data_IF_171293247198
#
_entry.id   IF_171293247198
#
_cell.length_a   1.000
_cell.length_b   1.000
_cell.length_c   1.000
_cell.angle_alpha   90.00
_cell.angle_beta   90.00
_cell.angle_gamma   90.00
#
_symmetry.space_group_name_H-M   'P 1'
#
loop_
_entity.id
_entity.type
_entity.pdbx_description
1 polymer ?
#
# COMPACT_ATOMS: atom_id res chain seq x y z
N UNK A 1 -33.88 37.54 -71.79
CA UNK A 1 -35.07 36.78 -71.33
C UNK A 1 -35.26 36.83 -69.61
N UNK A 2 -35.30 38.29 -69.14
CA UNK A 2 -36.53 38.76 -68.91
C UNK A 2 -36.85 38.35 -67.73
N UNK A 3 -36.88 39.90 -66.23
CA UNK A 3 -37.77 40.56 -65.46
C UNK A 3 -38.47 39.65 -64.43
N UNK A 4 -37.71 40.53 -63.21
CA UNK A 4 -38.63 41.20 -62.40
C UNK A 4 -39.37 40.53 -61.64
N UNK A 5 -39.46 40.87 -60.43
CA UNK A 5 -40.32 41.37 -59.61
C UNK A 5 -39.74 41.17 -57.92
N UNK A 6 -39.43 42.99 -57.05
CA UNK A 6 -40.33 43.55 -56.65
C UNK A 6 -40.79 42.45 -55.18
N UNK A 7 -40.49 43.12 -53.82
CA UNK A 7 -40.81 44.34 -53.43
C UNK A 7 -39.46 44.79 -52.53
N UNK A 8 -39.59 46.13 -51.98
CA UNK A 8 -38.93 46.91 -51.36
C UNK A 8 -40.15 47.58 -50.27
N UNK A 9 -40.24 47.19 -48.69
CA UNK A 9 -39.46 47.89 -47.71
C UNK A 9 -40.89 47.58 -46.54
N UNK A 10 -40.45 48.40 -45.28
CA UNK A 10 -39.66 49.47 -45.02
C UNK A 10 -38.59 49.00 -43.60
N UNK A 11 -37.06 49.93 -43.73
CA UNK A 11 -36.36 49.78 -42.01
C UNK A 11 -37.73 50.78 -40.74
N UNK A 12 -37.89 49.86 -39.21
CA UNK A 12 -37.66 50.20 -38.23
C UNK A 12 -36.22 50.37 -37.78
N UNK A 13 -36.10 51.46 -37.38
CA UNK A 13 -34.50 51.84 -36.51
C UNK A 13 -35.02 51.22 -35.13
N UNK A 14 -34.10 50.00 -34.39
CA UNK A 14 -34.11 50.17 -33.34
C UNK A 14 -32.20 49.76 -33.03
N UNK A 15 -31.45 50.90 -32.50
CA UNK A 15 -30.42 51.44 -32.20
C UNK A 15 -30.09 50.25 -30.98
N UNK A 16 -29.20 49.38 -31.23
CA UNK A 16 -28.95 48.69 -30.13
C UNK A 16 -27.71 49.34 -29.61
N UNK A 17 -27.25 49.79 -27.84
CA UNK A 17 -26.36 50.00 -27.42
C UNK A 17 -25.08 49.49 -27.81
N UNK A 18 -24.04 50.48 -27.93
CA UNK A 18 -22.58 49.79 -28.11
C UNK A 18 -22.43 48.60 -26.95
N UNK A 19 -22.15 47.64 -27.43
CA UNK A 19 -21.16 46.47 -26.72
C UNK A 19 -20.46 46.99 -25.44
N UNK A 20 -20.72 46.90 -24.24
CA UNK A 20 -19.06 47.65 -23.58
C UNK A 20 -18.20 46.89 -24.45
N UNK A 21 -16.83 47.58 -23.81
CA UNK A 21 -15.48 47.38 -24.83
C UNK A 21 -15.26 45.75 -23.96
N UNK A 22 -14.47 44.62 -24.47
CA UNK A 22 -14.18 43.73 -23.93
C UNK A 22 -12.77 43.26 -23.18
N UNK A 23 -12.91 43.69 -21.58
CA UNK A 23 -11.62 43.85 -21.21
C UNK A 23 -11.30 42.25 -21.65
N UNK A 24 -10.05 42.68 -22.28
CA UNK A 24 -9.09 41.51 -22.42
C UNK A 24 -8.51 41.17 -21.21
N UNK A 25 -8.74 39.86 -20.96
CA UNK A 25 -8.31 39.28 -19.29
C UNK A 25 -7.13 38.99 -19.74
N UNK A 26 -6.04 39.38 -19.52
CA UNK A 26 -4.81 38.59 -19.85
C UNK A 26 -4.85 37.54 -18.56
N UNK A 27 -5.37 36.25 -18.42
CA UNK A 27 -5.05 35.19 -17.87
C UNK A 27 -3.48 35.18 -17.60
N UNK A 28 -2.69 36.39 -16.77
CA UNK A 28 -1.47 35.25 -16.20
C UNK A 28 -1.43 33.85 -15.40
N UNK A 29 -1.03 33.02 -16.27
CA UNK A 29 -1.00 31.78 -15.91
C UNK A 29 -0.02 31.68 -14.38
N UNK A 30 0.06 32.15 -13.48
CA UNK A 30 1.09 32.22 -12.03
C UNK A 30 0.54 30.45 -11.43
N UNK A 31 1.13 29.44 -11.90
CA UNK A 31 1.47 27.99 -10.84
C UNK A 31 0.99 28.83 -9.62
N UNK A 32 0.25 29.04 -9.02
CA UNK A 32 -0.66 29.07 -7.69
C UNK A 32 -1.14 27.35 -7.61
N UNK A 33 -0.10 26.34 -7.24
CA UNK A 33 -1.14 24.84 -7.02
C UNK A 33 -1.09 25.69 -5.42
N UNK A 34 -2.66 25.70 -4.99
CA UNK A 34 -2.96 26.06 -3.75
C UNK A 34 -2.90 25.10 -2.82
N UNK A 35 -1.55 25.04 -2.68
CA UNK A 35 -1.20 23.99 -1.25
C UNK A 35 -2.00 24.66 -0.22
N UNK A 36 -3.72 24.10 0.56
CA UNK A 36 -3.78 24.70 1.72
C UNK A 36 -2.38 23.98 2.58
N UNK A 37 -2.05 25.54 3.44
CA UNK A 37 -0.88 24.75 3.82
C UNK A 37 -1.33 24.49 5.66
N UNK A 38 -0.87 23.45 5.50
CA UNK A 38 -0.82 23.00 7.30
C UNK A 38 0.12 24.02 7.86
N UNK A 39 -0.42 24.50 9.31
CA UNK A 39 0.22 25.38 10.10
C UNK A 39 1.50 24.62 11.14
N UNK A 40 1.94 25.72 12.12
CA UNK A 40 3.34 24.90 12.40
C UNK A 40 2.47 23.56 13.25
N UNK A 41 1.78 24.42 14.11
CA UNK A 41 0.91 24.18 15.23
C UNK A 41 0.22 22.39 14.70
N UNK A 42 -0.62 22.39 13.41
CA UNK A 42 -0.80 21.41 12.68
C UNK A 42 0.22 20.41 12.35
N UNK A 43 1.17 20.60 11.70
CA UNK A 43 2.46 19.88 11.76
C UNK A 43 3.16 19.33 12.72
N UNK A 44 3.11 20.17 14.27
CA UNK A 44 3.93 19.32 15.08
C UNK A 44 3.24 18.30 15.62
N UNK A 45 1.38 18.37 15.41
CA UNK A 45 0.03 17.76 15.63
C UNK A 45 0.19 16.24 14.73
N UNK A 46 0.60 16.76 13.55
CA UNK A 46 1.15 15.57 12.80
C UNK A 46 1.98 14.57 12.96
N UNK A 47 3.38 15.07 13.10
CA UNK A 47 4.57 14.38 13.60
C UNK A 47 4.34 13.42 15.12
N UNK A 48 3.81 14.20 15.90
CA UNK A 48 3.13 13.45 17.54
C UNK A 48 2.33 11.93 17.02
N UNK A 49 1.50 12.22 15.89
CA UNK A 49 0.16 11.36 15.50
C UNK A 49 1.10 10.37 14.50
N UNK A 50 2.13 10.69 13.57
CA UNK A 50 2.68 9.79 12.83
C UNK A 50 3.84 8.79 13.67
N UNK A 51 4.35 9.49 14.52
CA UNK A 51 5.36 8.72 15.12
C UNK A 51 4.10 7.73 16.11
N UNK A 52 3.29 8.40 16.74
CA UNK A 52 2.36 6.88 17.72
C UNK A 52 1.93 6.18 16.62
N UNK A 53 1.75 5.93 15.11
CA UNK A 53 1.25 4.89 13.98
C UNK A 53 2.53 4.54 13.95
N UNK A 54 4.15 4.41 13.80
CA UNK A 54 5.05 3.86 13.81
C UNK A 54 5.22 2.84 14.81
N UNK A 55 5.11 3.65 16.27
CA UNK A 55 5.16 3.05 17.19
C UNK A 55 4.41 2.10 17.48
N UNK A 56 2.83 1.68 16.79
CA UNK A 56 2.32 0.57 16.95
C UNK A 56 2.43 -1.06 15.45
N UNK A 57 4.00 -0.40 15.24
CA UNK A 57 4.74 -1.36 14.27
C UNK A 57 6.02 -1.61 14.51
N UNK A 58 6.71 -0.97 15.02
CA UNK A 58 8.08 -0.93 15.53
C UNK A 58 8.91 -0.78 17.18
N UNK A 59 7.80 -0.50 17.93
CA UNK A 59 8.47 -0.44 19.26
C UNK A 59 9.30 1.17 19.28
N UNK A 60 8.97 1.77 20.37
CA UNK A 60 9.43 3.23 20.39
C UNK A 60 10.75 3.44 20.35
N UNK A 61 11.73 2.45 20.52
CA UNK A 61 13.21 3.38 20.39
C UNK A 61 13.35 3.07 18.97
N UNK A 62 12.62 2.05 18.23
CA UNK A 62 12.86 1.91 16.53
C UNK A 62 12.26 3.40 16.06
N UNK A 63 11.56 3.52 16.88
CA UNK A 63 10.51 4.47 15.92
C UNK A 63 11.48 5.88 16.27
N UNK A 64 11.84 6.53 17.08
CA UNK A 64 12.67 7.80 17.78
C UNK A 64 13.80 7.27 16.78
N UNK A 65 14.66 6.04 16.41
CA UNK A 65 15.76 6.18 15.83
C UNK A 65 15.31 6.17 14.02
N UNK A 66 14.06 5.62 13.65
CA UNK A 66 14.33 5.91 12.42
C UNK A 66 13.35 7.36 12.00
N UNK A 67 12.59 8.13 13.03
CA UNK A 67 12.50 9.60 12.60
C UNK A 67 13.40 10.37 13.02
N UNK A 68 14.55 10.13 13.85
CA UNK A 68 15.24 10.77 14.02
C UNK A 68 15.95 11.25 12.51
N UNK A 69 16.68 10.03 11.98
CA UNK A 69 17.55 9.95 10.77
C UNK A 69 16.44 10.70 9.73
N UNK A 70 15.12 10.54 9.68
CA UNK A 70 14.30 10.65 8.56
C UNK A 70 14.19 12.45 8.82
N UNK A 71 14.09 13.09 9.55
CA UNK A 71 13.95 14.51 10.17
C UNK A 71 15.53 15.11 9.63
N UNK A 72 16.44 14.47 10.21
CA UNK A 72 17.65 14.94 9.94
C UNK A 72 18.20 15.20 8.15
N UNK A 73 17.50 13.71 7.61
CA UNK A 73 17.16 13.72 6.05
C UNK A 73 16.83 14.45 5.62
N UNK A 74 15.58 15.25 6.26
CA UNK A 74 14.78 16.26 5.43
C UNK A 74 15.48 17.58 5.64
N UNK A 75 16.29 17.66 6.89
CA UNK A 75 17.20 19.00 7.44
C UNK A 75 16.41 20.20 7.69
N UNK A 76 16.93 21.02 8.20
CA UNK A 76 16.04 22.78 8.09
C UNK A 76 15.80 23.29 6.92
N UNK A 77 14.63 23.33 7.30
CA UNK A 77 13.55 23.97 6.78
C UNK A 77 12.75 25.02 7.09
N UNK A 78 12.06 25.76 6.23
CA UNK A 78 11.62 27.65 6.21
C UNK A 78 9.94 27.25 6.18
N UNK A 79 9.48 26.23 5.84
CA UNK A 79 8.20 26.17 6.53
C UNK A 79 7.35 24.74 6.16
N UNK A 80 5.92 24.35 6.59
CA UNK A 80 5.54 22.84 6.87
C UNK A 80 5.45 22.24 5.40
N UNK A 81 4.96 23.06 4.79
CA UNK A 81 5.04 22.72 3.50
C UNK A 81 6.26 22.30 2.68
N UNK A 82 7.28 22.71 2.97
CA UNK A 82 8.32 22.52 2.22
C UNK A 82 8.96 21.42 3.17
N UNK A 83 8.75 21.10 4.63
CA UNK A 83 8.84 19.85 5.03
C UNK A 83 7.79 18.37 4.70
N UNK A 84 7.15 18.27 4.36
CA UNK A 84 6.20 17.88 3.57
C UNK A 84 6.97 17.28 2.66
N UNK A 85 6.87 18.23 1.43
CA UNK A 85 7.56 17.99 0.40
C UNK A 85 8.72 17.47 0.03
N UNK A 86 9.60 17.69 1.02
CA UNK A 86 10.73 16.88 0.98
C UNK A 86 10.66 15.52 1.54
N UNK A 87 9.70 15.10 2.64
CA UNK A 87 9.94 13.66 3.18
C UNK A 87 8.79 13.19 1.84
N UNK A 88 7.69 13.87 1.23
CA UNK A 88 7.28 13.04 0.00
C UNK A 88 8.59 12.76 -1.09
N UNK A 89 9.41 13.80 -1.33
CA UNK A 89 10.68 13.52 -2.51
C UNK A 89 11.46 12.04 -2.23
N UNK A 90 11.84 12.20 -0.72
CA UNK A 90 12.37 11.29 0.11
C UNK A 90 11.82 9.42 0.08
N UNK A 91 10.65 9.44 0.52
CA UNK A 91 9.67 8.15 0.23
C UNK A 91 9.64 8.04 -1.00
N UNK A 92 9.36 8.88 -1.87
CA UNK A 92 9.02 8.78 -3.61
C UNK A 92 10.37 7.80 -4.37
N UNK A 93 11.44 8.64 -4.00
CA UNK A 93 13.04 7.92 -4.29
C UNK A 93 12.99 6.41 -3.74
N UNK A 94 13.32 6.71 -2.69
CA UNK A 94 13.58 5.32 -1.99
C UNK A 94 12.90 3.79 -2.47
N UNK A 95 10.93 4.44 -2.57
CA UNK A 95 10.29 3.50 -2.95
C UNK A 95 10.06 3.27 -4.34
N UNK A 96 10.79 4.08 -5.93
CA UNK A 96 11.10 4.02 -6.99
C UNK A 96 12.30 3.23 -6.94
N UNK A 97 13.44 3.71 -6.32
CA UNK A 97 15.07 3.04 -6.53
C UNK A 97 15.60 2.04 -5.57
N UNK A 98 14.89 1.70 -4.42
CA UNK A 98 15.19 0.39 -3.91
C UNK A 98 13.97 -0.86 -3.52
N UNK A 99 12.68 -0.03 -3.07
CA UNK A 99 11.80 -1.11 -2.99
C UNK A 99 11.01 -1.43 -4.40
N UNK A 100 10.51 -0.62 -5.30
CA UNK A 100 10.66 -0.52 -6.94
C UNK A 100 10.69 -1.94 -7.77
N UNK A 101 12.16 -2.49 -7.63
CA UNK A 101 12.33 -3.73 -7.94
C UNK A 101 11.96 -4.55 -7.35
N UNK A 102 12.07 -4.61 -6.03
CA UNK A 102 11.78 -5.87 -5.08
C UNK A 102 10.47 -6.41 -4.84
N UNK A 103 9.62 -5.39 -5.18
CA UNK A 103 7.68 -5.41 -5.08
C UNK A 103 7.46 -5.49 -6.08
N UNK A 104 8.22 -5.34 -7.49
CA UNK A 104 7.50 -5.84 -8.85
C UNK A 104 8.12 -7.47 -9.26
N UNK A 105 9.40 -7.96 -8.45
CA UNK A 105 9.27 -8.89 -8.35
C UNK A 105 9.00 -9.72 -7.95
N UNK A 106 8.37 -9.39 -6.67
CA UNK A 106 7.55 -10.23 -5.52
C UNK A 106 6.02 -10.38 -6.27
N UNK A 107 5.25 -8.97 -7.37
CA UNK A 107 4.20 -9.28 -7.70
C UNK A 107 3.98 -10.12 -9.34
N UNK A 108 5.40 -10.39 -10.02
CA UNK A 108 6.25 -11.12 -10.06
C UNK A 108 5.90 -12.48 -10.43
N UNK A 109 6.89 -13.05 -9.03
CA UNK A 109 6.38 -14.27 -8.60
C UNK A 109 5.22 -14.32 -8.12
N UNK A 110 4.17 -13.62 -7.05
CA UNK A 110 2.66 -13.56 -6.82
C UNK A 110 1.90 -14.02 -7.58
N UNK A 111 2.18 -13.50 -9.24
CA UNK A 111 1.18 -13.67 -10.45
C UNK A 111 1.61 -15.48 -10.96
N UNK A 112 3.15 -15.13 -11.02
CA UNK A 112 3.14 -16.79 -11.71
C UNK A 112 2.66 -17.77 -10.80
N UNK A 113 3.07 -17.76 -9.87
CA UNK A 113 3.01 -18.72 -8.54
C UNK A 113 1.33 -19.37 -8.38
N UNK A 114 0.52 -18.17 -8.62
CA UNK A 114 -1.26 -18.13 -8.06
C UNK A 114 -1.47 -18.40 -9.71
N UNK A 115 -1.04 -18.44 -11.07
CA UNK A 115 -1.25 -19.16 -12.29
C UNK A 115 -1.11 -20.28 -12.73
N UNK A 116 -0.11 -20.62 -11.89
CA UNK A 116 0.67 -22.19 -12.31
C UNK A 116 -0.63 -23.15 -11.21
N UNK A 117 -1.01 -22.45 -10.16
CA UNK A 117 -2.23 -23.34 -9.16
C UNK A 117 -3.59 -23.07 -10.15
N UNK A 118 -3.59 -22.24 -11.07
CA UNK A 118 -4.54 -22.50 -12.44
C UNK A 118 -5.96 -21.26 -11.52
N UNK A 119 -5.22 -20.60 -10.75
CA UNK A 119 -6.38 -19.21 -10.20
C UNK A 119 -6.36 -18.16 -11.52
N UNK A 120 -7.58 -17.95 -11.95
CA UNK A 120 -8.07 -17.13 -12.58
C UNK A 120 -9.03 -15.98 -12.15
N UNK A 121 -8.86 -14.89 -12.69
CA UNK A 121 -9.73 -13.55 -12.40
C UNK A 121 -9.34 -12.65 -11.28
N UNK A 122 -9.81 -12.77 -10.14
CA UNK A 122 -9.99 -11.57 -9.04
C UNK A 122 -8.46 -12.52 -8.21
N UNK A 123 -7.32 -11.78 -7.64
CA UNK A 123 -6.81 -11.78 -6.76
C UNK A 123 -7.00 -11.24 -5.30
N UNK A 124 -7.16 -11.34 -4.25
CA UNK A 124 -7.06 -10.57 -2.98
C UNK A 124 -5.78 -10.23 -2.25
N UNK A 125 -5.71 -9.01 -1.96
CA UNK A 125 -4.65 -8.05 -0.88
C UNK A 125 -5.29 -7.51 -0.12
N UNK A 126 -4.50 -8.27 0.92
CA UNK A 126 -4.75 -7.67 2.70
C UNK A 126 -3.96 -5.97 2.46
N UNK A 127 -4.93 -4.80 1.93
CA UNK A 127 -4.75 -3.28 1.74
C UNK A 127 -4.12 -3.06 2.78
N UNK A 128 -3.88 -3.71 4.18
CA UNK A 128 -3.40 -2.38 5.08
C UNK A 128 -1.99 -2.89 4.96
N UNK A 129 -1.31 -3.91 4.65
CA UNK A 129 0.10 -4.50 4.94
C UNK A 129 0.34 -4.51 3.47
N UNK A 130 -0.16 -4.55 2.39
CA UNK A 130 -0.06 -5.69 0.86
C UNK A 130 -0.37 -4.81 0.04
N UNK A 131 -0.74 -3.04 0.60
CA UNK A 131 -0.97 -2.21 -0.60
C UNK A 131 0.04 -1.46 -1.39
N UNK A 132 1.54 -1.64 -0.81
CA UNK A 132 2.42 -1.52 -1.61
C UNK A 132 2.58 -3.06 -3.07
N UNK A 133 2.46 -3.78 -2.59
CA UNK A 133 2.69 -4.91 -3.53
C UNK A 133 1.44 -5.16 -4.41
N UNK A 134 0.21 -4.47 -4.13
CA UNK A 134 -0.97 -4.49 -5.08
C UNK A 134 -0.47 -3.21 -6.24
N UNK A 135 -0.19 -2.12 -5.94
CA UNK A 135 0.36 -1.21 -6.43
C UNK A 135 1.30 -1.22 -7.59
N UNK A 136 2.33 -2.46 -7.36
CA UNK A 136 2.89 -3.35 -8.41
C UNK A 136 2.53 -4.10 -9.14
N UNK A 137 1.30 -4.57 -8.66
CA UNK A 137 1.13 -5.96 -9.55
C UNK A 137 -0.53 -5.66 -9.75
N UNK A 138 -0.39 -4.20 -9.89
CA UNK A 138 -2.07 -3.75 -10.79
C UNK A 138 -1.31 -3.52 -12.46
N UNK A 139 -0.13 -3.35 -12.31
CA UNK A 139 0.97 -3.22 -13.89
C UNK A 139 1.21 -4.74 -14.46
N UNK A 140 1.74 -6.21 -13.44
CA UNK A 140 2.44 -6.97 -13.87
C UNK A 140 1.01 -8.36 -13.94
N UNK A 141 0.14 -8.22 -12.69
CA UNK A 141 -0.71 -9.60 -12.95
C UNK A 141 -1.89 -9.64 -14.13
N UNK A 142 -1.98 -8.50 -14.67
CA UNK A 142 -2.92 -9.04 -15.92
C UNK A 142 -2.32 -9.82 -17.07
N UNK A 143 -0.94 -9.73 -17.32
CA UNK A 143 -0.24 -10.62 -18.06
C UNK A 143 -0.15 -11.92 -17.85
N UNK A 144 -0.52 -12.43 -16.47
CA UNK A 144 -1.30 -13.76 -15.89
C UNK A 144 -2.63 -13.83 -16.30
N UNK A 145 -3.42 -13.23 -16.72
CA UNK A 145 -4.71 -13.33 -16.50
C UNK A 145 -5.30 -12.93 -15.29
N UNK A 146 -4.88 -12.39 -14.44
CA UNK A 146 -4.90 -12.09 -12.96
C UNK A 146 -5.48 -10.59 -13.11
N UNK A 147 -6.43 -10.26 -12.10
CA UNK A 147 -6.91 -9.10 -11.50
C UNK A 147 -6.41 -8.69 -9.79
N UNK A 148 -5.70 -8.12 -9.55
CA UNK A 148 -5.74 -7.45 -7.72
C UNK A 148 -6.98 -6.97 -7.97
N UNK A 149 -7.03 -7.32 -6.45
CA UNK A 149 -8.97 -7.04 -5.89
C UNK A 149 -8.32 -6.39 -4.36
N UNK A 150 -7.93 -5.30 -3.81
CA UNK A 150 -8.12 -4.77 -2.49
C UNK A 150 -8.71 -5.18 -1.41
N UNK A 151 -8.54 -5.83 -0.73
CA UNK A 151 -9.86 -5.63 0.82
C UNK A 151 -8.92 -5.24 2.30
N UNK A 152 -9.62 -4.71 2.94
CA UNK A 152 -9.48 -4.32 4.32
C UNK A 152 -9.83 -5.06 5.11
N UNK A 153 -8.63 -6.27 5.38
CA UNK A 153 -8.55 -6.92 6.78
C UNK A 153 -7.51 -7.32 7.10
N UNK A 154 -7.85 -7.32 8.81
CA UNK A 154 -6.51 -7.80 9.37
C UNK A 154 -6.79 -8.71 10.25
N UNK A 155 -5.81 -8.99 11.86
CA UNK A 155 -6.09 -9.42 12.85
C UNK A 155 -7.26 -9.06 13.94
N UNK A 156 -7.61 -7.97 13.61
CA UNK A 156 -8.54 -7.52 14.85
C UNK A 156 -9.90 -7.85 13.73
N UNK A 157 -10.29 -7.30 12.25
CA UNK A 157 -11.11 -7.67 11.55
C UNK A 157 -11.55 -9.26 11.73
N UNK A 158 -10.72 -9.83 12.21
CA UNK A 158 -10.49 -11.98 12.01
C UNK A 158 -11.07 -12.29 13.15
N UNK A 159 -10.87 -11.28 14.46
CA UNK A 159 -11.70 -11.52 15.33
C UNK A 159 -10.07 -12.22 16.12
N UNK A 160 -9.14 -11.91 15.49
CA UNK A 160 -7.42 -12.39 16.23
C UNK A 160 -6.77 -10.99 17.33
N UNK A 161 -6.45 -11.15 18.49
CA UNK A 161 -5.66 -10.41 19.39
C UNK A 161 -4.60 -10.16 18.73
N UNK A 162 -3.70 -9.23 19.05
CA UNK A 162 -2.48 -8.87 18.67
C UNK A 162 -1.80 -8.40 20.01
N UNK A 163 -0.28 -9.04 20.30
CA UNK A 163 0.29 -8.81 21.63
C UNK A 163 1.23 -7.65 21.77
N UNK A 164 1.14 -7.12 20.63
CA UNK A 164 2.59 -5.91 20.22
C UNK A 164 1.80 -4.70 20.55
N UNK A 165 0.36 -4.53 20.05
CA UNK A 165 -0.49 -3.56 19.77
C UNK A 165 -2.22 -4.49 20.41
N UNK A 166 -2.66 -4.34 21.73
CA UNK A 166 -3.71 -5.23 22.29
C UNK A 166 -4.70 -4.26 21.78
N UNK A 167 -5.27 -3.89 20.50
CA UNK A 167 -6.22 -3.23 19.89
C UNK A 167 -7.66 -4.05 20.68
N UNK A 168 -8.70 -3.06 20.48
CA UNK A 168 -9.68 -4.18 21.30
C UNK A 168 -10.35 -4.57 19.71
N UNK A 169 -10.55 -6.34 20.17
CA UNK A 169 -10.89 -6.72 19.44
C UNK A 169 -12.72 -6.40 19.63
N UNK A 170 -13.08 -6.13 18.69
CA UNK A 170 -14.68 -5.88 18.53
C UNK A 170 -15.54 -6.53 18.77
N UNK A 171 -16.42 -6.38 20.02
CA UNK A 171 -17.40 -7.15 20.70
C UNK A 171 -18.91 -7.22 19.47
N UNK A 172 -18.68 -8.77 19.10
CA UNK A 172 -19.72 -8.94 18.09
C UNK A 172 -19.27 -10.24 17.07
N UNK A 173 -20.81 -10.46 16.66
CA UNK A 173 -19.87 -11.36 15.34
C UNK A 173 -19.55 -11.06 14.11
N UNK A 174 -17.77 -11.16 14.62
CA UNK A 174 -16.79 -10.51 13.54
C UNK A 174 -16.84 -11.67 12.11
N UNK A 175 -17.68 -12.48 12.95
CA UNK A 175 -17.40 -13.58 11.71
C UNK A 175 -18.20 -13.59 10.53
N UNK A 176 -19.49 -13.21 11.04
CA UNK A 176 -20.56 -12.91 10.15
C UNK A 176 -20.06 -12.01 9.38
N UNK A 177 -20.02 -10.60 10.00
CA UNK A 177 -20.07 -9.30 9.06
C UNK A 177 -18.77 -9.33 8.05
N UNK A 178 -17.15 -10.19 8.42
CA UNK A 178 -16.43 -10.50 7.51
C UNK A 178 -16.70 -11.40 6.01
N UNK A 179 -17.54 -12.45 6.81
CA UNK A 179 -18.22 -13.07 5.61
C UNK A 179 -18.97 -12.13 4.77
N UNK A 180 -19.77 -11.81 4.95
CA UNK A 180 -20.69 -10.67 4.08
C UNK A 180 -19.54 -9.48 3.60
N UNK A 181 -18.95 -8.97 4.50
CA UNK A 181 -17.79 -8.26 3.37
C UNK A 181 -16.81 -8.88 2.34
N UNK A 182 -16.21 -10.09 2.68
CA UNK A 182 -15.63 -11.13 1.68
C UNK A 182 -16.63 -11.72 0.43
N UNK A 183 -17.58 -11.41 0.76
CA UNK A 183 -19.13 -12.19 -0.24
C UNK A 183 -19.19 -11.06 -1.32
N UNK A 184 -19.15 -9.68 -0.57
CA UNK A 184 -19.73 -8.18 -1.76
C UNK A 184 -18.52 -7.91 -2.24
N UNK A 185 -17.33 -8.33 -1.37
CA UNK A 185 -16.14 -8.55 -2.51
C UNK A 185 -15.73 -9.47 -3.84
N UNK A 186 -16.85 -10.21 -3.77
CA UNK A 186 -16.37 -11.58 -4.71
C UNK A 186 -15.90 -12.98 -4.55
N UNK A 187 -15.06 -12.53 -3.13
CA UNK A 187 -14.33 -14.04 -2.51
C UNK A 187 -14.27 -14.99 -2.59
N UNK A 188 -15.78 -14.74 -1.82
CA UNK A 188 -16.95 -16.29 -1.89
C UNK A 188 -17.00 -16.87 -2.87
N UNK A 189 -17.55 -16.34 -3.85
CA UNK A 189 -17.93 -16.64 -5.11
C UNK A 189 -17.06 -17.90 -5.83
N UNK A 190 -15.43 -17.12 -5.90
CA UNK A 190 -14.73 -18.64 -6.10
C UNK A 190 -14.17 -19.92 -5.73
N UNK A 191 -14.36 -20.74 -6.70
CA UNK A 191 -13.90 -22.23 -6.19
C UNK A 191 -12.17 -22.26 -5.42
N UNK A 192 -11.09 -21.18 -6.19
CA UNK A 192 -10.26 -21.21 -5.74
C UNK A 192 -9.44 -19.95 -5.44
N UNK A 193 -9.59 -19.76 -4.78
CA UNK A 193 -8.96 -17.99 -4.05
C UNK A 193 -7.01 -17.89 -3.73
N UNK A 194 -7.10 -16.64 -4.57
CA UNK A 194 -5.78 -16.73 -4.77
C UNK A 194 -5.83 -15.25 -3.49
N UNK A 195 -4.84 -15.14 -2.38
CA UNK A 195 -4.84 -14.25 -1.25
C UNK A 195 -3.27 -13.92 -1.30
N UNK A 196 -3.26 -12.51 -1.21
CA UNK A 196 -1.84 -12.09 -0.94
C UNK A 196 -1.82 -10.93 0.34
N UNK A 197 -1.17 -11.14 0.94
CA UNK A 197 -0.37 -10.62 2.52
C UNK A 197 1.17 -10.57 2.13
N UNK A 198 1.68 -9.36 3.34
CA UNK A 198 2.68 -8.87 3.74
C UNK A 198 3.00 -9.54 5.03
N UNK A 199 2.25 -10.41 5.94
CA UNK A 199 2.66 -10.40 6.99
C UNK A 199 2.97 -12.04 6.97
N UNK A 200 3.48 -12.48 8.45
CA UNK A 200 5.26 -13.28 8.93
C UNK A 200 4.72 -14.25 9.24
N UNK A 201 3.80 -14.54 9.61
CA UNK A 201 2.81 -15.70 10.47
C UNK A 201 1.73 -16.78 10.34
N UNK A 202 0.87 -15.91 8.94
CA UNK A 202 0.23 -16.39 8.74
C UNK A 202 -1.34 -16.80 9.30
N UNK A 203 -1.21 -15.72 10.22
CA UNK A 203 -2.82 -16.12 11.47
C UNK A 203 -4.07 -15.47 10.77
N UNK A 204 -3.94 -14.68 9.76
CA UNK A 204 -5.42 -14.20 8.70
C UNK A 204 -5.68 -15.13 7.74
N UNK A 205 -4.59 -15.75 6.95
CA UNK A 205 -5.03 -17.17 6.08
C UNK A 205 -5.57 -18.33 6.85
N UNK A 206 -4.82 -18.29 7.89
CA UNK A 206 -5.47 -19.22 8.63
C UNK A 206 -7.14 -19.24 9.35
N UNK A 207 -7.53 -18.15 9.52
CA UNK A 207 -8.74 -18.07 9.91
C UNK A 207 -9.48 -17.70 9.00
N UNK A 208 -8.94 -17.24 7.41
CA UNK A 208 -9.87 -17.29 6.69
C UNK A 208 -10.18 -18.37 6.09
N UNK A 209 -9.50 -19.53 5.89
CA UNK A 209 -9.86 -20.73 5.82
C UNK A 209 -10.52 -21.53 6.41
N UNK A 210 -10.48 -21.52 7.98
CA UNK A 210 -11.07 -22.02 8.81
C UNK A 210 -12.46 -21.37 8.65
N UNK A 211 -12.42 -20.15 8.65
CA UNK A 211 -13.97 -19.67 8.89
C UNK A 211 -14.84 -19.57 7.87
N UNK A 212 -13.98 -18.78 6.42
CA UNK A 212 -14.81 -18.59 5.08
C UNK A 212 -14.23 -19.57 4.08
N UNK A 213 -13.19 -20.23 3.90
CA UNK A 213 -12.54 -20.40 2.84
C UNK A 213 -12.75 -22.19 3.05
N UNK A 214 -13.24 -22.69 3.86
CA UNK A 214 -13.43 -24.24 4.08
C UNK A 214 -12.88 -25.21 3.07
N UNK A 215 -14.07 -24.93 2.28
CA UNK A 215 -14.67 -26.24 1.02
C UNK A 215 -13.67 -25.52 -0.26
N UNK A 216 -13.14 -24.95 -0.33
CA UNK A 216 -12.58 -23.87 -1.66
C UNK A 216 -10.99 -23.93 -1.35
N UNK A 217 -9.84 -24.01 -2.67
CA UNK A 217 -8.89 -24.44 -2.78
C UNK A 217 -8.14 -22.84 -2.66
N UNK A 218 -7.31 -22.64 -1.67
CA UNK A 218 -6.87 -21.42 -1.01
C UNK A 218 -5.88 -21.05 -0.96
N UNK A 219 -5.38 -20.38 -1.90
CA UNK A 219 -3.84 -20.23 -1.36
C UNK A 219 -2.81 -18.81 -1.27
N UNK A 220 -2.66 -18.70 0.04
CA UNK A 220 -2.05 -17.44 0.71
C UNK A 220 -0.46 -17.63 0.05
N UNK A 221 -0.01 -16.38 -0.79
CA UNK A 221 1.14 -16.16 -0.56
C UNK A 221 1.67 -14.79 -0.07
N UNK A 222 2.74 -14.60 -0.10
CA UNK A 222 3.49 -13.89 1.08
C UNK A 222 4.35 -12.97 0.75
N UNK A 223 5.05 -11.66 0.87
CA UNK A 223 6.05 -11.07 0.77
C UNK A 223 6.86 -11.81 1.13
N UNK A 224 6.89 -11.95 2.82
CA UNK A 224 7.93 -12.89 3.78
C UNK A 224 7.38 -13.62 5.06
N UNK A 225 7.71 -15.18 4.96
CA UNK A 225 7.03 -15.94 5.46
C UNK A 225 7.94 -16.47 6.45
N UNK A 226 7.56 -16.56 8.10
CA UNK A 226 8.38 -17.46 8.86
C UNK A 226 7.51 -18.99 8.84
N UNK A 227 6.30 -19.20 8.32
CA UNK A 227 5.28 -20.03 8.43
C UNK A 227 6.27 -21.13 6.92
N UNK A 228 6.49 -22.39 6.94
CA UNK A 228 6.96 -22.96 5.95
C UNK A 228 5.89 -23.64 4.97
N UNK A 229 4.78 -23.57 5.60
CA UNK A 229 3.01 -23.99 4.37
C UNK A 229 2.55 -23.20 3.72
N UNK A 230 3.57 -21.94 3.86
CA UNK A 230 3.32 -20.77 3.08
C UNK A 230 4.09 -19.90 2.55
N UNK A 231 4.15 -19.75 0.93
CA UNK A 231 5.12 -19.26 0.16
C UNK A 231 5.10 -18.21 0.04
N UNK A 232 6.68 -17.41 0.58
CA UNK A 232 7.05 -16.09 0.11
C UNK A 232 8.04 -15.76 -0.99
N UNK A 233 8.66 -14.91 -1.13
CA UNK A 233 8.67 -14.10 -2.35
C UNK A 233 10.14 -14.08 -1.90
N UNK A 234 10.70 -13.68 -0.41
CA UNK A 234 12.20 -13.30 0.23
C UNK A 234 12.83 -14.53 0.04
N UNK A 235 11.78 -15.80 0.66
CA UNK A 235 13.23 -16.97 0.57
C UNK A 235 12.90 -17.21 -0.53
N UNK A 236 12.31 -17.18 -1.87
CA UNK A 236 12.32 -17.95 -3.01
C UNK A 236 13.50 -16.91 -3.52
N UNK A 237 13.65 -15.45 -2.91
CA UNK A 237 14.75 -14.89 -3.66
C UNK A 237 16.08 -14.68 -2.91
N UNK A 238 16.40 -15.21 -2.01
CA UNK A 238 17.00 -15.33 -1.22
C UNK A 238 17.71 -17.01 -0.70
N UNK A 239 17.34 -17.66 -1.63
CA UNK A 239 17.84 -19.16 -1.43
C UNK A 239 19.03 -19.96 -1.92
N UNK A 240 19.55 -19.05 -2.86
CA UNK A 240 21.32 -19.06 -2.90
C UNK A 240 21.99 -18.11 -2.91
N UNK A 241 21.63 -16.90 -1.99
CA UNK A 241 22.54 -15.79 -1.62
C UNK A 241 23.26 -15.71 0.03
N UNK A 242 22.89 -16.43 0.60
CA UNK A 242 23.30 -16.81 1.95
C UNK A 242 22.83 -15.06 3.01
N UNK A 243 21.65 -14.94 2.41
CA UNK A 243 21.27 -13.52 3.56
C UNK A 243 21.04 -14.10 4.45
N UNK A 244 20.89 -13.37 5.75
CA UNK A 244 20.70 -13.84 7.09
C UNK A 244 18.89 -13.59 7.24
N UNK A 245 18.15 -14.39 8.27
CA UNK A 245 16.73 -14.29 8.58
C UNK A 245 16.71 -12.89 9.12
N UNK A 246 17.21 -12.44 9.58
CA UNK A 246 17.78 -10.87 10.25
C UNK A 246 17.54 -10.01 9.63
N UNK A 247 18.12 -10.36 8.31
CA UNK A 247 17.98 -8.89 7.41
C UNK A 247 16.58 -9.43 6.63
N UNK A 248 16.15 -10.22 6.54
CA UNK A 248 14.76 -10.73 5.71
C UNK A 248 13.50 -10.00 6.65
N UNK A 249 13.95 -10.31 8.25
CA UNK A 249 13.16 -9.68 9.16
C UNK A 249 13.02 -7.61 9.27
N UNK A 250 14.29 -7.45 9.06
CA UNK A 250 14.55 -6.17 8.52
C UNK A 250 14.18 -5.34 7.52
N UNK A 251 14.15 -6.56 6.06
CA UNK A 251 13.08 -6.21 5.07
C UNK A 251 11.70 -6.10 5.03
N UNK A 252 11.42 -6.85 5.89
CA UNK A 252 9.78 -7.09 6.28
C UNK A 252 9.40 -6.11 6.61
N UNK A 253 9.88 -5.78 7.99
CA UNK A 253 9.82 -4.46 8.55
C UNK A 253 9.72 -2.73 8.70
N UNK A 254 10.94 -2.89 7.53
CA UNK A 254 10.94 -2.09 6.55
C UNK A 254 9.80 -1.51 5.87
N UNK A 255 9.50 -2.01 5.16
CA UNK A 255 8.09 -1.87 4.03
C UNK A 255 7.05 -1.40 5.44
N UNK A 256 6.80 -1.62 6.39
CA UNK A 256 5.91 -0.82 7.56
C UNK A 256 5.85 0.56 7.49
N UNK A 257 7.53 1.19 7.79
CA UNK A 257 7.66 2.69 8.20
C UNK A 257 8.18 2.73 6.90
N UNK A 258 8.31 2.48 5.77
CA UNK A 258 8.33 3.29 4.75
C UNK A 258 7.07 3.67 3.36
N UNK A 259 6.13 2.92 3.89
CA UNK A 259 4.75 3.05 3.27
C UNK A 259 3.73 2.97 4.56
N UNK A 260 3.66 4.23 5.47
CA UNK A 260 2.71 4.67 5.98
C UNK A 260 1.96 4.72 5.24
N UNK A 261 0.28 4.41 6.25
CA UNK A 261 -0.78 3.62 5.64
C UNK A 261 -1.86 5.30 5.21
N UNK A 262 -2.30 5.38 4.80
CA UNK A 262 -2.62 7.14 4.57
C UNK A 262 -4.23 6.58 5.16
N UNK A 263 -4.57 5.03 5.60
CA UNK A 263 -5.32 5.02 6.68
C UNK A 263 -5.43 4.61 7.56
N UNK A 264 -6.00 4.82 8.86
CA UNK A 264 -5.41 3.81 9.89
C UNK A 264 -5.91 2.36 10.12
N UNK A 265 -5.34 1.48 10.54
CA UNK A 265 -5.49 0.15 10.76
C UNK A 265 -7.37 0.41 10.71
N UNK A 266 -8.06 -0.51 10.32
CA UNK A 266 -9.81 -0.50 10.29
C UNK A 266 -9.75 -1.24 11.71
N UNK A 267 -10.57 -1.37 12.73
CA UNK A 267 -10.87 -1.96 13.80
C UNK A 267 -11.89 -2.90 13.45
N UNK A 268 -12.70 -2.15 12.88
CA UNK A 268 -14.58 -2.99 12.77
C UNK A 268 -15.22 -2.75 11.25
N UNK A 269 -16.33 -3.25 11.08
CA UNK A 269 -16.61 -3.08 9.91
C UNK A 269 -18.05 -2.46 10.07
N UNK A 270 -18.80 -1.81 9.88
CA UNK A 270 -20.15 -0.62 9.62
C UNK A 270 -21.16 -1.93 8.36
N UNK A 271 -22.36 -1.59 8.94
CA UNK A 271 -23.11 -1.57 8.05
C UNK A 271 -23.39 -0.50 7.30
N UNK A 272 -23.58 0.15 5.95
CA UNK A 272 -23.83 1.48 5.38
C UNK A 272 -24.31 1.03 4.15
N UNK A 273 -25.86 1.70 3.80
CA UNK A 273 -26.22 1.65 2.71
C UNK A 273 -26.34 0.23 2.10
N UNK A 274 -26.72 -0.74 3.38
CA UNK A 274 -26.89 -1.95 3.04
C UNK A 274 -25.95 -2.72 2.10
N UNK A 275 -24.46 -2.42 2.21
CA UNK A 275 -23.28 -2.78 2.70
C UNK A 275 -22.40 -2.86 3.55
N UNK A 276 -21.43 -4.16 3.75
CA UNK A 276 -20.59 -3.77 5.00
C UNK A 276 -19.28 -3.51 4.41
N UNK A 277 -19.00 -2.17 5.12
CA UNK A 277 -17.65 -2.00 4.86
C UNK A 277 -16.78 -1.44 6.10
N UNK A 278 -15.18 -1.05 5.63
CA UNK A 278 -14.47 -1.15 6.61
C UNK A 278 -14.59 0.31 7.14
N UNK A 279 -14.64 0.57 8.70
CA UNK A 279 -14.77 1.90 8.97
C UNK A 279 -12.74 2.63 8.93
N UNK A 280 -12.76 3.06 7.44
CA UNK A 280 -11.49 4.03 7.53
C UNK A 280 -11.69 4.85 7.97
N UNK A 281 -10.30 5.68 8.95
CA UNK A 281 -10.26 6.94 9.11
C UNK A 281 -9.11 7.34 8.62
N UNK A 282 -8.81 8.49 8.13
CA UNK A 282 -7.25 9.25 7.52
C UNK A 282 -6.58 8.65 9.18
N UNK A 283 -5.39 9.12 8.75
CA UNK A 283 -3.95 8.89 9.15
C UNK A 283 -3.50 9.96 9.71
N UNK A 284 -2.86 10.46 9.99
CA UNK A 284 -2.17 11.46 9.93
C UNK A 284 -1.75 12.34 8.55
N UNK A 285 -1.24 13.35 8.61
CA UNK A 285 -0.94 14.40 7.51
C UNK A 285 0.08 13.83 6.59
N UNK A 286 1.28 13.47 7.77
CA UNK A 286 2.28 12.85 7.21
C UNK A 286 2.37 11.27 6.36
N UNK A 287 1.62 10.32 7.25
CA UNK A 287 1.32 9.47 6.54
C UNK A 287 0.40 9.29 5.12
N UNK A 288 -0.57 10.03 5.12
CA UNK A 288 -0.93 10.63 4.08
C UNK A 288 -0.24 10.66 2.37
N UNK A 289 0.47 11.83 3.23
CA UNK A 289 1.30 12.73 1.77
C UNK A 289 2.68 11.35 1.69
N UNK A 290 3.40 11.10 2.59
CA UNK A 290 4.36 10.23 1.96
C UNK A 290 4.08 8.92 1.99
N UNK A 291 2.89 8.47 2.45
CA UNK A 291 2.44 7.10 2.01
C UNK A 291 1.73 6.55 0.49
N UNK A 292 1.59 8.30 0.19
CA UNK A 292 0.58 8.58 -1.08
C UNK A 292 2.41 8.37 -2.14
N UNK A 293 3.28 9.47 -1.61
CA UNK A 293 4.70 9.67 -2.39
C UNK A 293 5.19 8.10 -2.50
N UNK A 294 5.58 7.54 -1.62
CA UNK A 294 6.25 6.00 -1.40
C UNK A 294 5.52 5.34 -2.63
N UNK A 295 3.73 4.73 -2.82
CA UNK A 295 3.20 4.58 -3.44
C UNK A 295 3.05 4.86 -5.01
N UNK A 296 3.02 6.19 -5.15
CA UNK A 296 3.93 6.78 -6.57
C UNK A 296 4.63 6.22 -6.89
N UNK A 297 6.40 6.34 -6.12
CA UNK A 297 7.41 5.70 -6.40
C UNK A 297 7.32 4.03 -6.76
N UNK A 298 6.57 3.09 -6.15
CA UNK A 298 6.26 2.27 -6.69
C UNK A 298 5.85 2.16 -7.86
N UNK A 299 4.46 2.83 -8.56
CA UNK A 299 3.82 2.85 -8.96
C UNK A 299 4.53 3.17 -10.49
N UNK A 300 5.30 3.99 -10.27
CA UNK A 300 6.09 4.71 -11.57
C UNK A 300 6.97 3.50 -11.57
N UNK A 301 7.94 2.80 -10.90
CA UNK A 301 9.05 2.10 -11.38
C UNK A 301 8.11 0.70 -12.16
N UNK A 302 7.20 0.27 -11.79
CA UNK A 302 6.05 -0.70 -11.89
C UNK A 302 5.45 -0.30 -13.52
N UNK A 303 4.87 1.17 -13.81
CA UNK A 303 4.96 1.35 -15.37
C UNK A 303 5.91 1.45 -15.76
N UNK A 304 7.19 2.07 -15.43
CA UNK A 304 8.54 1.91 -16.58
C UNK A 304 8.73 0.16 -16.59
N UNK A 305 8.45 -0.69 -16.20
CA UNK A 305 9.06 -1.95 -16.34
C UNK A 305 7.75 -3.00 -17.03
N UNK A 306 6.81 -1.89 -17.48
CA UNK A 306 5.32 -2.48 -17.55
C UNK A 306 5.32 -3.51 -19.19
N UNK A 307 4.76 -4.74 -18.98
CA UNK A 307 5.09 -5.50 -19.98
C UNK A 307 6.55 -6.30 -20.24
N UNK A 308 7.69 -6.20 -19.62
CA UNK A 308 8.42 -7.02 -20.07
C UNK A 308 8.93 -7.18 -18.34
N UNK A 309 8.26 -6.44 -17.25
CA UNK A 309 8.29 -7.16 -16.19
C UNK A 309 9.97 -6.78 -15.55
N UNK A 310 10.39 -7.85 -14.41
CA UNK A 310 11.72 -7.87 -13.80
C UNK A 310 12.55 -9.16 -14.01
N UNK A 311 13.85 -8.60 -14.50
CA UNK A 311 14.87 -10.04 -14.35
C UNK A 311 14.95 -10.09 -13.22
N UNK A 312 15.47 -11.79 -12.82
CA UNK A 312 16.30 -12.31 -11.82
C UNK A 312 17.18 -11.52 -11.08
N UNK A 313 18.32 -11.09 -12.34
CA UNK A 313 19.25 -10.72 -12.20
C UNK A 313 18.55 -8.99 -11.60
N UNK A 314 17.96 -8.69 -12.27
CA UNK A 314 17.64 -7.17 -11.12
C UNK A 314 16.77 -6.98 -9.95
N UNK A 315 16.37 -8.16 -9.53
CA UNK A 315 15.75 -8.87 -8.51
C UNK A 315 16.93 -8.67 -7.40
N UNK A 316 17.84 -9.54 -7.94
CA UNK A 316 19.25 -9.57 -7.48
C UNK A 316 20.29 -8.30 -6.45
N UNK A 317 20.42 -7.49 -7.37
CA UNK A 317 20.98 -6.16 -7.45
C UNK A 317 19.73 -5.09 -6.72
N UNK A 318 18.78 -5.52 -6.69
CA UNK A 318 17.88 -4.73 -6.01
C UNK A 318 17.98 -5.03 -4.49
N UNK A 319 17.92 -6.70 -4.02
CA UNK A 319 18.14 -6.94 -2.43
C UNK A 319 20.03 -6.70 -2.23
N UNK A 320 20.67 -6.70 -2.91
CA UNK A 320 22.25 -6.68 -2.60
C UNK A 320 22.26 -4.40 -2.21
N UNK A 321 21.05 -3.84 -3.00
CA UNK A 321 21.07 -2.56 -2.88
C UNK A 321 20.50 -2.47 -1.37
N UNK A 322 19.21 -3.14 -1.44
CA UNK A 322 18.69 -3.27 0.13
C UNK A 322 19.50 -3.54 1.20
N UNK A 323 20.43 -4.13 1.32
CA UNK A 323 21.40 -5.03 2.20
C UNK A 323 22.84 -3.77 2.56
N UNK A 324 23.00 -2.95 1.63
CA UNK A 324 23.86 -1.82 1.51
C UNK A 324 23.39 -0.77 1.72
N UNK A 325 21.84 -0.62 2.26
CA UNK A 325 21.14 0.37 2.57
C UNK A 325 20.60 0.18 4.40
N UNK A 326 20.69 -0.97 4.58
CA UNK A 326 20.71 -1.42 6.13
C UNK A 326 22.05 -1.07 6.92
N UNK A 327 23.29 -1.53 6.22
CA UNK A 327 24.12 -0.94 6.53
C UNK A 327 24.34 0.69 6.88
N UNK A 328 23.61 1.32 6.08
CA UNK A 328 23.66 2.68 6.03
C UNK A 328 22.79 3.36 7.35
N UNK A 329 21.99 2.39 7.45
CA UNK A 329 21.11 2.72 8.76
C UNK A 329 21.71 2.50 10.06
N UNK A 330 22.74 1.32 10.04
CA UNK A 330 23.78 1.45 11.48
C UNK A 330 24.40 2.35 11.62
N UNK A 331 24.86 2.85 10.59
CA UNK A 331 25.55 4.24 10.60
C UNK A 331 24.92 5.54 11.03
N UNK A 332 23.75 5.47 11.00
CA UNK A 332 23.12 7.10 11.63
C UNK A 332 22.28 7.70 10.36
N UNK A 333 22.71 7.09 9.04
CA UNK A 333 22.36 7.58 7.82
C UNK A 333 20.60 6.92 7.32
N UNK A 334 20.02 8.06 7.18
CA UNK A 334 18.47 7.80 6.71
C UNK A 334 18.72 6.83 5.35
N UNK A 335 18.03 6.04 5.24
CA UNK A 335 18.21 5.37 4.01
C UNK A 335 17.16 4.50 3.07
N UNK A 336 16.03 4.86 4.49
CA UNK A 336 14.79 4.20 4.25
C UNK A 336 14.52 2.77 4.69
N UNK A 337 15.16 2.28 5.18
CA UNK A 337 15.52 0.89 6.01
C UNK A 337 15.66 0.54 7.61
N UNK A 338 15.19 0.14 8.03
CA UNK A 338 15.77 -0.85 9.40
C UNK A 338 16.92 -1.60 9.18
N UNK A 339 18.10 -1.51 10.40
CA UNK A 339 18.72 -2.15 10.72
C UNK A 339 19.06 -3.12 11.69
N UNK A 340 17.88 -3.20 12.56
CA UNK A 340 17.43 -4.06 13.26
C UNK A 340 16.24 -4.41 12.91
N UNK A 341 15.26 -5.59 12.90
CA UNK A 341 13.94 -5.88 13.20
C UNK A 341 12.86 -5.96 14.59
N UNK A 342 11.81 -5.43 14.45
CA UNK A 342 11.24 -5.49 15.59
C UNK A 342 11.13 -6.72 16.53
N UNK A 343 11.08 -6.88 17.78
CA UNK A 343 11.14 -8.04 18.89
C UNK A 343 9.80 -8.81 17.81
N UNK A 344 10.65 -10.12 17.53
CA UNK A 344 9.75 -11.30 17.14
C UNK A 344 8.72 -11.20 18.09
N UNK A 345 7.51 -11.70 17.14
CA UNK A 345 5.95 -12.08 17.95
C UNK A 345 6.24 -13.04 18.61
N UNK A 346 6.23 -13.06 20.18
CA UNK A 346 6.57 -14.21 21.27
C UNK A 346 5.98 -15.49 20.91
N UNK A 347 4.66 -15.45 20.40
CA UNK A 347 3.79 -16.50 20.36
C UNK A 347 4.39 -16.92 18.80
N UNK A 348 4.89 -16.44 18.09
CA UNK A 348 4.97 -17.10 16.77
C UNK A 348 5.56 -18.56 16.55
N UNK A 349 6.62 -19.20 17.26
CA UNK A 349 6.74 -20.50 17.39
C UNK A 349 5.53 -21.29 17.60
N UNK A 350 5.40 -20.73 19.10
CA UNK A 350 3.97 -21.67 19.47
C UNK A 350 2.76 -21.80 18.61
N UNK A 351 2.39 -21.16 17.99
CA UNK A 351 1.77 -20.87 17.17
C UNK A 351 1.93 -21.36 16.03
N UNK A 352 3.14 -21.41 15.28
CA UNK A 352 3.45 -22.50 14.22
C UNK A 352 3.53 -23.57 14.81
N UNK A 353 3.87 -24.54 16.04
CA UNK A 353 3.68 -25.55 16.34
C UNK A 353 2.43 -26.09 16.40
N UNK A 354 1.47 -25.71 16.46
CA UNK A 354 -0.27 -25.90 16.08
C UNK A 354 -0.89 -25.60 14.87
N UNK A 355 0.05 -25.39 13.62
CA UNK A 355 -0.36 -25.08 12.64
C UNK A 355 -0.97 -26.40 11.48
N UNK A 356 -1.86 -26.47 11.42
CA UNK A 356 -2.44 -27.34 10.79
C UNK A 356 -1.50 -27.71 9.08
N UNK A 357 -0.83 -28.76 9.15
CA UNK A 357 0.09 -29.30 8.57
C UNK A 357 -1.13 -29.67 6.87
N UNK A 358 -0.41 -29.36 5.77
CA UNK A 358 -1.36 -29.49 4.43
C UNK A 358 -2.52 -28.87 4.18
N UNK A 359 -2.83 -27.83 4.59
CA UNK A 359 -3.82 -26.73 4.96
C UNK A 359 -4.12 -26.23 3.47
N UNK A 360 -3.02 -25.84 2.68
CA UNK A 360 -3.35 -25.44 1.65
C UNK A 360 -3.05 -25.79 0.75
N UNK A 361 -2.89 -26.94 0.22
CA UNK A 361 -2.76 -27.85 -0.66
C UNK A 361 -1.40 -27.68 -1.72
N UNK A 362 -0.39 -27.47 -0.87
CA UNK A 362 0.46 -27.66 -1.63
C UNK A 362 1.36 -28.99 -1.56
#
# INVERSE_FOLDING_TARGET
>A
MELERGTADPEVGGSTPPKPPRKKITIMTQESEIYIGISEKELAASKAEFELELEGELTAPYTEMYLGQLYAAIGEVNSPAEFIRKGEELHHKIAHDVYGPLILGCAQFMGQYLSSAGIEGNVYYALRDAKPLMTAAVHVMPSFGLNPVGIYINRPLCGIGDEINPEVVPNGDMTAMTKKYLGQNGALGQEKVGWVDAGCWGTVPLVLKMHHFQAKDYYPVFFYSHNPEVPDYLHQLSGGTGVSEEALNCMNDSLECLFPSPVRRPLLLVEQCGQVVPKLKPSSVLSQKWGEAALGGIAQYAQEKSGQGITFTEQQDALETFLAKIEQSKQGIWSGTLWQSTPIWSQGEDFLAKYPKGLFGV
#
